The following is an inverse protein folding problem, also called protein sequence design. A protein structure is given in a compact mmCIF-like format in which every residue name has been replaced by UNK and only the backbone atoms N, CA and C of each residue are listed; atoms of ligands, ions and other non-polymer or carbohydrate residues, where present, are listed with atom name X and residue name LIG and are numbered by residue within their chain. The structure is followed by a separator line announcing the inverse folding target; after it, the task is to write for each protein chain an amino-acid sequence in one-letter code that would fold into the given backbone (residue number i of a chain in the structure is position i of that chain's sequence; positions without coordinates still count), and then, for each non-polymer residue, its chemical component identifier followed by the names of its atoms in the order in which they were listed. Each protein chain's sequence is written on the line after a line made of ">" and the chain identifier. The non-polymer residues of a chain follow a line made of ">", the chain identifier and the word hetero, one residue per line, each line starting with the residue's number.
data_IF_022038716492
#
_entry.id   IF_022038716492
#
_cell.length_a   1.000
_cell.length_b   1.000
_cell.length_c   1.000
_cell.angle_alpha   90.00
_cell.angle_beta   90.00
_cell.angle_gamma   90.00
#
_symmetry.space_group_name_H-M   'P 1'
#
loop_
_entity.id
_entity.type
_entity.pdbx_description
1 polymer ?
#
# COMPACT_ATOMS: atom_id res chain seq x y z
N UNK A 1 -3.44 -8.60 22.61
CA UNK A 1 -3.53 -10.16 22.90
C UNK A 1 -5.39 -10.36 21.81
N UNK A 2 -4.84 -10.45 20.50
CA UNK A 2 -6.07 -10.81 19.37
C UNK A 2 -6.71 -11.81 19.74
N UNK A 3 -7.62 -11.93 20.17
CA UNK A 3 -9.14 -12.86 20.37
C UNK A 3 -8.55 -13.92 19.06
N UNK A 4 -7.85 -15.38 19.63
CA UNK A 4 -7.94 -16.70 18.75
C UNK A 4 -9.45 -16.71 17.96
N UNK A 5 -9.16 -16.51 16.70
CA UNK A 5 -10.37 -16.84 15.93
C UNK A 5 -10.64 -15.61 14.29
N UNK A 6 -9.99 -14.33 14.84
CA UNK A 6 -10.82 -13.28 14.28
C UNK A 6 -9.48 -12.91 13.01
N UNK A 7 -9.47 -13.45 11.74
CA UNK A 7 -8.88 -13.42 10.72
C UNK A 7 -9.46 -12.93 9.30
N UNK A 8 -9.42 -11.30 9.81
CA UNK A 8 -9.87 -10.62 8.82
C UNK A 8 -9.24 -10.74 7.58
N UNK A 9 -10.37 -10.58 6.08
CA UNK A 9 -9.21 -10.43 4.83
C UNK A 9 -9.39 -8.82 4.93
N UNK A 10 -7.89 -8.79 4.78
CA UNK A 10 -7.40 -6.93 4.40
C UNK A 10 -6.84 -6.99 2.59
N UNK A 11 -7.25 -6.08 1.78
CA UNK A 11 -6.65 -5.61 1.16
C UNK A 11 -5.77 -4.53 1.02
N UNK A 12 -4.78 -4.13 0.11
CA UNK A 12 -3.84 -3.48 0.37
C UNK A 12 -4.26 -2.94 -1.23
N UNK A 13 -4.08 -1.56 -1.39
CA UNK A 13 -4.07 -1.11 -2.57
C UNK A 13 -2.53 -0.38 -2.67
N UNK A 14 -1.77 -0.67 -3.76
CA UNK A 14 -0.46 -0.33 -4.01
C UNK A 14 0.69 -1.37 -3.13
N UNK A 15 1.62 -1.76 -3.84
CA UNK A 15 2.24 -2.54 -3.56
C UNK A 15 3.63 -2.05 -3.73
N UNK A 16 4.05 -0.95 -3.85
CA UNK A 16 5.16 -0.07 -3.75
C UNK A 16 5.57 0.13 -2.14
N UNK A 17 6.68 0.93 -1.60
CA UNK A 17 7.45 0.24 -0.63
C UNK A 17 5.97 0.76 0.30
N UNK A 18 5.19 2.01 0.22
CA UNK A 18 4.31 1.83 1.82
C UNK A 18 3.50 0.37 1.84
N UNK A 19 2.80 -0.04 0.95
CA UNK A 19 2.23 -1.15 0.79
C UNK A 19 2.92 -2.35 1.20
N UNK A 20 4.20 -2.29 0.26
CA UNK A 20 4.91 -3.93 1.03
C UNK A 20 5.29 -3.65 2.61
N UNK A 21 5.70 -2.36 3.19
CA UNK A 21 6.04 -2.33 4.86
C UNK A 21 4.90 -2.48 5.58
N UNK A 22 3.49 -2.24 4.99
CA UNK A 22 2.43 -2.25 5.70
C UNK A 22 2.12 -3.75 5.65
N UNK A 23 2.10 -4.36 4.23
CA UNK A 23 1.55 -5.99 3.99
C UNK A 23 2.55 -7.09 4.92
N UNK A 24 3.81 -6.58 5.02
CA UNK A 24 5.16 -7.29 5.85
C UNK A 24 4.67 -7.28 7.38
N UNK A 25 4.55 -5.89 8.17
CA UNK A 25 4.08 -5.77 9.55
C UNK A 25 2.82 -6.55 9.47
N UNK A 26 1.60 -6.79 9.05
CA UNK A 26 0.86 -7.03 9.14
C UNK A 26 0.57 -8.67 8.97
N UNK A 27 1.62 -9.30 8.35
CA UNK A 27 2.13 -10.72 7.82
C UNK A 27 2.77 -10.99 9.47
N UNK A 28 3.40 -10.35 10.03
CA UNK A 28 4.30 -10.91 10.90
C UNK A 28 3.68 -10.71 12.26
N UNK A 29 2.69 -9.32 12.47
CA UNK A 29 1.46 -9.85 13.54
C UNK A 29 0.49 -10.96 13.16
N UNK A 30 0.68 -12.10 12.31
CA UNK A 30 -0.37 -12.84 12.26
C UNK A 30 -1.23 -12.93 11.15
N UNK A 31 -1.35 -11.75 10.93
CA UNK A 31 -2.96 -11.84 9.83
C UNK A 31 -2.27 -11.82 8.47
N UNK A 32 -2.30 -13.13 7.87
CA UNK A 32 -2.13 -14.04 6.52
C UNK A 32 -3.05 -13.62 5.55
N UNK A 33 -4.60 -13.21 5.75
CA UNK A 33 -5.58 -13.55 4.29
C UNK A 33 -5.40 -11.88 4.08
N UNK A 34 -4.15 -11.46 3.82
CA UNK A 34 -4.04 -10.42 2.84
C UNK A 34 -4.09 -10.92 1.21
N UNK A 35 -4.85 -9.15 0.50
CA UNK A 35 -4.31 -9.39 -0.82
C UNK A 35 -3.71 -7.99 -1.45
N UNK A 36 -2.39 -7.68 -1.87
CA UNK A 36 -2.53 -6.47 -2.83
C UNK A 36 -3.13 -6.09 -4.25
N UNK A 37 -3.33 -5.06 -4.28
CA UNK A 37 -3.92 -4.91 -5.43
C UNK A 37 -2.82 -3.63 -6.00
N UNK A 38 -1.88 -3.83 -7.60
CA UNK A 38 -1.50 -2.85 -7.47
C UNK A 38 -1.65 -2.97 -9.57
N UNK A 39 -1.17 -1.49 -9.96
CA UNK A 39 -1.24 -1.09 -11.44
C UNK A 39 -0.27 -2.23 -12.17
N UNK A 40 -0.69 -2.09 -13.50
CA UNK A 40 -0.28 -2.96 -14.23
C UNK A 40 1.31 -2.27 -14.89
N UNK A 41 1.24 -1.03 -14.48
CA UNK A 41 2.87 -0.40 -14.63
C UNK A 41 3.36 -0.28 -13.67
N UNK A 42 3.86 -0.53 -12.39
CA UNK A 42 4.50 -0.03 -11.02
C UNK A 42 5.63 0.91 -11.34
N UNK A 43 5.82 1.80 -10.29
CA UNK A 43 7.23 2.57 -10.75
C UNK A 43 7.52 3.13 -9.37
N UNK A 44 8.00 1.63 -9.08
CA UNK A 44 8.82 1.31 -7.87
C UNK A 44 10.34 1.70 -8.07
N UNK A 45 11.07 2.76 -7.24
CA UNK A 45 12.57 2.73 -7.32
C UNK A 45 13.51 1.88 -6.96
N UNK A 46 12.77 0.97 -6.21
CA UNK A 46 13.57 0.53 -5.46
C UNK A 46 13.02 -1.50 -5.29
N UNK A 47 13.07 -1.48 -6.65
CA UNK A 47 12.38 -2.54 -7.62
C UNK A 47 12.70 -4.06 -6.57
N UNK A 48 13.81 -4.22 -6.04
CA UNK A 48 14.40 -5.34 -5.05
C UNK A 48 13.80 -5.99 -4.10
N UNK A 49 13.07 -4.16 -3.31
CA UNK A 49 12.27 -4.72 -1.91
C UNK A 49 10.80 -4.10 -1.72
N UNK A 50 10.47 -4.65 -3.03
CA UNK A 50 9.15 -3.72 -3.07
C UNK A 50 8.33 -5.26 -3.45
N UNK A 51 7.07 -5.49 -3.25
CA UNK A 51 6.27 -6.88 -4.12
C UNK A 51 5.39 -6.26 -5.31
N UNK A 52 5.63 -4.84 -5.62
CA UNK A 52 4.98 -4.51 -6.49
C UNK A 52 5.84 -5.05 -8.45
N UNK A 53 7.19 -5.77 -7.82
CA UNK A 53 8.28 -6.32 -8.80
C UNK A 53 7.20 -7.41 -9.80
N UNK A 54 6.54 -7.90 -8.32
CA UNK A 54 5.86 -9.53 -9.19
C UNK A 54 4.79 -9.36 -10.07
N UNK A 55 4.26 -7.82 -10.55
CA UNK A 55 3.59 -7.38 -11.48
C UNK A 55 4.40 -7.84 -13.14
N UNK A 56 5.65 -7.90 -13.15
CA UNK A 56 6.54 -7.97 -14.40
C UNK A 56 7.24 -9.14 -13.93
N UNK A 57 7.54 -10.17 -12.73
CA UNK A 57 8.20 -11.22 -13.01
C UNK A 57 7.44 -12.61 -12.73
N UNK A 58 5.95 -12.25 -12.41
CA UNK A 58 5.06 -13.47 -11.78
C UNK A 58 5.23 -13.30 -10.10
N UNK A 59 6.71 -12.95 -9.23
CA UNK A 59 6.51 -13.22 -8.20
C UNK A 59 7.80 -12.03 -7.49
N UNK A 60 7.95 -11.72 -6.52
CA UNK A 60 8.68 -10.81 -5.51
C UNK A 60 8.42 -11.71 -3.96
N UNK A 61 10.05 -11.60 -3.85
CA UNK A 61 10.32 -11.46 -1.98
C UNK A 61 10.99 -10.64 -1.96
N UNK A 62 10.55 -9.98 -0.80
CA UNK A 62 10.83 -9.24 0.66
C UNK A 62 10.87 -9.90 1.97
N UNK A 63 12.27 -9.47 2.39
CA UNK A 63 12.57 -10.28 4.04
C UNK A 63 11.78 -11.84 4.27
N UNK A 64 11.80 -12.63 3.34
CA UNK A 64 11.26 -13.86 3.41
C UNK A 64 10.16 -13.92 2.50
N UNK A 65 9.59 -13.51 2.62
CA UNK A 65 8.05 -13.33 1.97
C UNK A 65 7.80 -13.02 0.74
N UNK A 66 7.23 -14.25 0.00
CA UNK A 66 6.72 -13.98 -1.54
C UNK A 66 5.62 -13.35 -1.33
N UNK A 67 5.37 -12.42 -2.79
CA UNK A 67 4.28 -12.42 -3.24
C UNK A 67 3.77 -12.95 -4.28
N UNK A 68 2.92 -13.34 -4.99
CA UNK A 68 2.59 -14.08 -6.31
C UNK A 68 1.78 -13.58 -6.91
N UNK A 69 1.91 -13.06 -8.33
CA UNK A 69 0.85 -12.33 -9.20
C UNK A 69 0.17 -13.56 -9.34
N UNK A 70 -1.13 -13.22 -9.58
CA UNK A 70 -2.66 -14.27 -9.66
C UNK A 70 -3.64 -13.42 -10.57
N UNK A 71 -3.93 -14.10 -11.58
CA UNK A 71 -5.08 -13.85 -12.69
C UNK A 71 -6.24 -13.58 -12.13
N UNK A 72 -6.83 -13.95 -11.30
CA UNK A 72 -8.29 -13.56 -10.61
C UNK A 72 -8.27 -13.74 -8.80
N UNK A 73 -9.32 -13.17 -8.45
CA UNK A 73 -9.65 -13.58 -6.85
C UNK A 73 -9.33 -14.99 -6.62
N UNK A 74 -10.12 -16.08 -7.82
CA UNK A 74 -10.07 -17.56 -7.07
C UNK A 74 -9.05 -17.83 -7.31
N UNK A 75 -8.01 -17.64 -7.86
CA UNK A 75 -6.42 -17.78 -7.63
C UNK A 75 -5.89 -17.57 -6.47
N UNK A 76 -6.60 -15.92 -5.68
CA UNK A 76 -6.08 -15.56 -4.39
C UNK A 76 -6.51 -16.24 -3.17
N UNK A 77 -7.86 -17.07 -3.89
CA UNK A 77 -8.18 -17.72 -2.59
C UNK A 77 -7.54 -18.89 -2.56
N UNK A 78 -7.29 -19.58 -3.84
CA UNK A 78 -6.57 -21.19 -3.42
C UNK A 78 -5.24 -21.00 -3.33
N UNK A 79 -4.30 -19.83 -3.18
CA UNK A 79 -2.96 -19.29 -2.46
C UNK A 79 -3.17 -19.08 -0.56
N UNK A 80 -4.16 -18.45 -0.44
CA UNK A 80 -4.36 -18.75 1.13
C UNK A 80 -4.36 -19.88 1.31
N UNK A 81 -4.73 -20.99 0.89
CA UNK A 81 -5.09 -21.60 1.68
C UNK A 81 -4.07 -22.81 2.06
N UNK A 82 -2.91 -22.69 0.94
CA UNK A 82 -1.51 -23.52 1.26
C UNK A 82 -0.85 -22.29 2.10
N UNK A 83 -1.14 -20.94 2.21
CA UNK A 83 -0.47 -20.09 3.10
C UNK A 83 0.97 -20.35 2.38
N UNK A 84 1.50 -20.46 1.23
CA UNK A 84 2.82 -20.36 1.03
C UNK A 84 3.06 -18.90 0.64
N UNK A 85 2.13 -18.12 -0.27
CA UNK A 85 2.57 -16.58 -0.26
C UNK A 85 1.49 -16.07 -0.51
N UNK A 86 1.64 -14.32 -0.42
CA UNK A 86 0.46 -13.67 -0.74
C UNK A 86 0.43 -13.24 -2.05
N UNK A 87 -1.02 -13.21 -2.05
CA UNK A 87 -1.82 -13.03 -3.48
C UNK A 87 -1.25 -11.22 -4.18
N UNK A 88 -1.29 -11.65 -4.93
CA UNK A 88 -1.11 -10.15 -5.84
C UNK A 88 -1.90 -10.13 -7.41
N UNK A 89 -3.02 -8.67 -7.18
CA UNK A 89 -3.84 -8.69 -8.32
C UNK A 89 -3.53 -7.32 -9.25
N UNK A 90 -3.50 -7.61 -10.50
CA UNK A 90 -3.56 -6.89 -11.14
C UNK A 90 -4.65 -6.05 -11.15
N UNK A 91 -5.32 -4.88 -10.41
CA UNK A 91 -6.14 -3.83 -9.92
C UNK A 91 -6.54 -2.59 -9.65
N UNK A 92 -5.55 -1.10 -10.43
CA UNK A 92 -5.71 -0.68 -10.13
C UNK A 92 -6.76 0.49 -9.32
N UNK A 93 -7.93 0.09 -9.44
CA UNK A 93 -9.20 1.07 -9.57
C UNK A 93 -10.00 0.19 -8.50
N UNK A 94 -9.37 -1.19 -7.90
CA UNK A 94 -9.97 -1.62 -7.11
C UNK A 94 -11.58 -3.28 -7.20
N UNK A 95 -12.09 -2.97 -8.89
CA UNK A 95 -13.01 -3.76 -9.31
C UNK A 95 -13.14 -5.07 -8.37
N UNK A 96 -11.77 -6.20 -8.00
CA UNK A 96 -12.34 -7.25 -7.41
C UNK A 96 -12.41 -6.98 -6.07
N UNK A 97 -12.64 -5.84 -5.40
CA UNK A 97 -13.43 -5.71 -3.74
C UNK A 97 -14.72 -5.86 -3.75
N UNK A 98 -15.42 -5.85 -4.93
CA UNK A 98 -16.67 -6.14 -4.73
C UNK A 98 -16.99 -7.96 -4.82
N UNK A 99 -15.85 -8.63 -4.94
CA UNK A 99 -15.61 -10.60 -5.05
C UNK A 99 -15.19 -10.58 -4.08
N UNK A 100 -14.11 -9.63 -3.69
CA UNK A 100 -13.27 -10.05 -2.13
C UNK A 100 -13.96 -10.02 -1.15
N UNK A 101 -14.68 -8.71 -1.33
CA UNK A 101 -15.56 -8.50 0.65
C UNK A 101 -14.71 -8.07 1.15
N UNK A 102 -13.69 -7.12 1.43
CA UNK A 102 -12.71 -6.97 2.63
C UNK A 102 -13.34 -6.58 3.69
N UNK A 103 -13.11 -7.44 4.97
CA UNK A 103 -13.38 -6.39 6.35
C UNK A 103 -12.59 -5.26 6.62
N UNK A 104 -11.32 -5.17 5.84
CA UNK A 104 -10.41 -3.80 6.37
C UNK A 104 -9.46 -4.06 4.43
N UNK A 105 -9.94 -2.40 4.45
CA UNK A 105 -9.16 -1.96 3.14
C UNK A 105 -7.99 -0.60 3.39
N UNK A 106 -6.80 -1.19 2.72
CA UNK A 106 -5.96 -0.14 2.94
C UNK A 106 -5.04 0.25 1.65
N UNK A 107 -5.31 1.83 1.40
CA UNK A 107 -5.02 2.53 0.70
C UNK A 107 -3.43 3.28 0.92
N UNK A 108 -2.07 2.21 0.10
CA UNK A 108 -1.32 2.61 0.25
C UNK A 108 -0.30 3.43 -0.78
N UNK A 109 -0.85 3.66 -1.39
CA UNK A 109 -0.67 4.55 -3.32
C UNK A 109 0.18 5.62 -2.71
N UNK A 110 -0.36 6.57 -1.68
CA UNK A 110 0.38 7.84 -1.52
C UNK A 110 0.22 9.24 -2.66
N UNK A 111 -1.20 8.20 -3.25
CA UNK A 111 -1.68 9.13 -4.61
C UNK A 111 -1.70 11.05 -4.63
N UNK A 112 -2.23 11.38 -3.16
CA UNK A 112 -2.12 12.40 -2.86
C UNK A 112 -3.90 12.95 -3.72
N UNK A 113 -4.58 11.76 -3.58
CA UNK A 113 -6.06 11.97 -4.01
C UNK A 113 -7.01 10.78 -3.95
N UNK A 114 -7.86 10.99 -3.72
CA UNK A 114 -9.16 10.47 -3.10
C UNK A 114 -9.38 9.17 -4.15
N UNK A 115 -9.39 9.41 -5.28
CA UNK A 115 -9.23 8.12 -6.12
C UNK A 115 -10.57 7.11 -6.28
N UNK A 116 -11.67 8.09 -5.62
CA UNK A 116 -12.93 6.62 -5.74
C UNK A 116 -12.85 5.92 -4.30
N UNK A 117 -12.16 6.41 -3.42
CA UNK A 117 -12.27 6.47 -1.92
C UNK A 117 -13.63 6.50 -1.60
N UNK A 118 -14.10 5.76 -0.46
CA UNK A 118 -15.62 5.58 -0.26
C UNK A 118 -15.23 4.41 1.15
N UNK A 119 -15.95 5.19 2.34
CA UNK A 119 -16.12 4.62 3.42
C UNK A 119 -16.43 3.13 3.62
N UNK A 120 -17.74 2.87 2.46
CA UNK A 120 -17.99 1.99 2.19
C UNK A 120 -17.50 0.85 1.75
N UNK A 121 -16.12 0.88 1.16
CA UNK A 121 -15.49 -0.22 0.35
C UNK A 121 -15.16 -1.56 1.02
N UNK A 122 -15.00 -1.07 2.58
CA UNK A 122 -14.91 -2.44 3.73
C UNK A 122 -15.37 -1.54 5.50
N UNK A 123 -15.60 -2.87 5.82
CA UNK A 123 -16.29 -2.66 7.57
C UNK A 123 -15.14 -1.03 8.06
N UNK A 124 -13.72 -1.34 7.74
CA UNK A 124 -12.48 -0.27 8.17
C UNK A 124 -12.06 -0.24 6.50
N UNK A 125 -12.13 1.14 6.33
CA UNK A 125 -11.37 1.95 5.05
C UNK A 125 -9.90 3.00 5.73
N UNK A 126 -9.09 2.47 5.39
CA UNK A 126 -7.45 3.14 6.13
C UNK A 126 -6.99 3.88 4.68
N UNK A 127 -6.62 5.49 4.62
CA UNK A 127 -5.42 5.66 3.88
C UNK A 127 -4.17 6.24 4.41
N UNK A 128 -2.73 5.62 3.50
CA UNK A 128 -1.84 6.56 4.05
C UNK A 128 -1.36 7.62 3.28
N UNK A 129 -0.95 9.09 4.32
CA UNK A 129 -0.55 10.23 3.43
C UNK A 129 -1.95 11.20 3.25
N UNK A 130 -1.18 12.06 2.64
CA UNK A 130 -2.27 13.41 2.39
C UNK A 130 -3.00 13.48 1.16
N UNK A 131 -4.00 14.45 1.38
CA UNK A 131 -5.00 14.75 -0.03
C UNK A 131 -5.94 13.33 0.09
N UNK A 132 -6.64 12.48 1.22
CA UNK A 132 -7.20 12.00 1.49
C UNK A 132 -7.95 12.67 3.04
N UNK A 133 -9.15 12.43 3.31
CA UNK A 133 -10.18 13.19 4.10
C UNK A 133 -10.96 12.45 4.96
N UNK A 134 -10.11 11.80 6.25
CA UNK A 134 -11.12 10.91 7.28
C UNK A 134 -12.17 11.87 7.81
N UNK A 135 -13.02 10.60 7.60
CA UNK A 135 -14.43 10.83 8.59
C UNK A 135 -15.02 10.87 6.84
N UNK A 136 -14.81 11.68 5.47
CA UNK A 136 -15.54 11.55 4.41
C UNK A 136 -15.27 10.60 3.63
N UNK A 137 -13.73 10.39 3.09
CA UNK A 137 -13.26 9.74 1.75
C UNK A 137 -12.94 8.25 2.61
N UNK A 138 -12.48 8.18 3.87
CA UNK A 138 -12.13 6.94 4.20
C UNK A 138 -12.09 6.60 6.11
N UNK A 139 -12.25 6.11 6.65
CA UNK A 139 -12.58 5.55 8.41
C UNK A 139 -11.32 6.38 9.02
N UNK A 140 -10.15 6.04 8.54
CA UNK A 140 -9.07 7.01 9.14
C UNK A 140 -8.18 7.15 8.05
N UNK A 141 -6.87 8.30 8.29
CA UNK A 141 -5.84 8.76 7.74
C UNK A 141 -4.56 8.24 8.65
N UNK A 142 -3.35 7.70 7.71
CA UNK A 142 -2.03 7.53 8.78
C UNK A 142 -1.20 8.91 8.37
N UNK A 143 -0.90 9.45 9.29
CA UNK A 143 0.11 10.51 9.21
C UNK A 143 1.72 9.77 8.54
N UNK A 144 2.17 10.45 7.24
CA UNK A 144 2.94 10.16 6.82
C UNK A 144 4.25 11.04 6.84
N UNK A 145 4.02 11.86 7.54
CA UNK A 145 4.87 13.12 7.22
C UNK A 145 5.19 14.06 9.06
N UNK A 146 5.82 14.54 9.31
CA UNK A 146 6.50 15.55 10.48
C UNK A 146 6.31 14.71 11.78
N UNK A 147 6.36 15.67 12.60
CA UNK A 147 6.38 14.61 14.32
C UNK A 147 5.46 14.06 14.74
N UNK A 148 4.44 14.09 13.91
CA UNK A 148 3.35 12.91 14.20
C UNK A 148 3.05 11.99 13.03
N UNK A 149 4.03 11.61 12.49
CA UNK A 149 3.99 10.23 11.76
C UNK A 149 3.82 8.79 12.25
N UNK A 150 2.47 7.98 11.47
CA UNK A 150 2.15 6.77 12.38
C UNK A 150 0.85 7.22 12.86
N UNK A 151 0.19 8.53 13.16
CA UNK A 151 -0.57 9.02 14.01
C UNK A 151 -2.20 8.43 13.57
N UNK A 152 -2.95 7.94 14.07
CA UNK A 152 -4.28 7.52 13.19
C UNK A 152 -4.96 8.72 13.47
N UNK A 153 -5.38 9.63 12.20
CA UNK A 153 -6.49 10.86 12.28
C UNK A 153 -7.75 10.07 11.46
N UNK A 154 -8.48 10.66 12.56
CA UNK A 154 -10.26 9.90 12.55
C UNK A 154 -10.97 11.26 11.74
N UNK A 155 -10.31 12.07 11.97
CA UNK A 155 -10.88 13.37 10.71
C UNK A 155 -9.47 14.27 10.50
N UNK A 156 -10.11 14.77 9.35
CA UNK A 156 -9.28 15.86 8.91
C UNK A 156 -8.25 14.73 7.52
N UNK A 157 -7.41 15.72 7.29
CA UNK A 157 -6.06 15.38 6.47
C UNK A 157 -4.79 14.97 7.00
N UNK A 158 -4.40 14.45 6.55
CA UNK A 158 -2.38 14.50 6.79
C UNK A 158 -1.83 15.47 6.53
N UNK A 159 -0.61 15.88 6.88
CA UNK A 159 0.17 16.81 6.39
C UNK A 159 0.83 16.54 4.99
N UNK A 160 0.55 17.46 4.20
CA UNK A 160 0.17 17.95 2.73
C UNK A 160 2.55 17.98 2.88
N UNK A 161 3.60 16.87 2.14
CA UNK A 161 4.50 16.40 1.97
C UNK A 161 5.21 17.28 1.38
N UNK A 162 5.53 18.46 1.81
CA UNK A 162 6.20 19.43 1.18
C UNK A 162 7.69 19.20 -0.21
N UNK A 163 7.90 18.27 -0.55
CA UNK A 163 8.88 17.31 -1.22
C UNK A 163 10.34 18.09 -0.99
N UNK A 164 10.53 18.43 0.56
CA UNK A 164 11.62 19.16 0.94
C UNK A 164 11.90 18.07 2.03
N UNK A 165 13.10 17.40 2.09
CA UNK A 165 13.71 16.60 3.71
C UNK A 165 14.10 17.59 4.26
N UNK A 166 12.69 17.64 5.50
CA UNK A 166 12.76 18.67 6.86
C UNK A 166 13.59 17.95 8.02
N UNK A 167 14.90 17.21 7.82
CA UNK A 167 16.14 16.52 8.44
C UNK A 167 16.97 18.19 8.39
N UNK A 168 17.27 18.45 10.05
CA UNK A 168 18.46 19.93 10.32
C UNK A 168 18.74 21.01 9.21
N UNK A 169 17.31 21.66 8.80
CA UNK A 169 17.35 22.70 8.27
C UNK A 169 18.08 23.14 7.23
N UNK A 170 18.93 22.14 6.36
CA UNK A 170 19.18 22.19 4.86
C UNK A 170 19.15 21.21 4.04
N UNK A 171 17.84 21.48 4.00
CA UNK A 171 16.96 20.45 2.77
C UNK A 171 17.47 20.75 1.49
N UNK A 172 17.19 22.06 1.05
CA UNK A 172 17.57 22.51 -0.13
C UNK A 172 18.77 21.80 -0.95
N UNK A 173 19.77 22.08 -0.08
CA UNK A 173 21.13 21.54 -0.52
C UNK A 173 21.52 20.08 -1.02
N UNK A 174 20.27 19.20 -0.61
CA UNK A 174 20.30 17.75 -0.95
C UNK A 174 19.55 16.97 -1.91
N UNK A 175 19.01 17.95 -2.57
CA UNK A 175 17.99 17.72 -3.65
C UNK A 175 19.11 18.07 -4.97
N UNK A 176 19.11 17.04 -5.37
CA UNK A 176 19.64 16.86 -7.39
C UNK A 176 18.52 17.24 -7.88
N UNK A 177 18.40 18.04 -8.82
CA UNK A 177 17.32 18.05 -9.92
C UNK A 177 17.83 17.31 -10.83
N UNK A 178 16.80 16.80 -11.85
CA UNK A 178 17.07 16.43 -13.28
C UNK A 178 17.06 18.23 -14.68
N UNK A 179 18.13 18.52 -14.83
CA UNK A 179 17.89 19.51 -15.46
C UNK A 179 17.20 19.59 -16.28
N UNK A 180 16.81 19.02 -17.17
CA UNK A 180 15.09 18.53 -18.11
C UNK A 180 14.62 17.29 -18.04
N UNK A 181 13.55 17.18 -18.71
CA UNK A 181 12.90 15.96 -18.92
C UNK A 181 14.00 14.34 -19.51
N UNK A 182 13.91 13.25 -19.31
CA UNK A 182 14.76 12.64 -19.68
C UNK A 182 14.66 11.07 -19.40
N UNK A 183 15.57 9.98 -19.50
CA UNK A 183 15.94 8.83 -18.74
C UNK A 183 16.86 8.62 -17.91
N UNK A 184 16.71 8.85 -16.63
CA UNK A 184 17.66 8.58 -15.50
C UNK A 184 18.50 7.29 -15.62
N UNK A 185 20.05 6.92 -16.22
CA UNK A 185 20.79 5.93 -16.49
C UNK A 185 21.86 6.10 -15.55
N UNK A 186 21.77 5.30 -14.28
CA UNK A 186 22.87 5.41 -13.44
C UNK A 186 23.81 4.13 -14.28
N UNK A 187 25.45 4.87 -13.93
CA UNK A 187 26.92 4.14 -14.45
C UNK A 187 26.60 2.95 -13.50
#
# INVERSE_FOLDING_TARGET
>A
MMQKGFCPLIVIRGAGDMGTGVALELWHAGLHRLVLLECARPRAIRRLVVFSEAVFEGKARVEGLEARLCPDTAACRALWQTGEALPLLVDEDGASLRELCPQVFVDATMSKKARGLSPNMADLVIALGPGIEAGRDVHCVIESFGPDMGRCLRQGQALANTGIPCEHGRSEQRVGRAPCAGVFASP
#
